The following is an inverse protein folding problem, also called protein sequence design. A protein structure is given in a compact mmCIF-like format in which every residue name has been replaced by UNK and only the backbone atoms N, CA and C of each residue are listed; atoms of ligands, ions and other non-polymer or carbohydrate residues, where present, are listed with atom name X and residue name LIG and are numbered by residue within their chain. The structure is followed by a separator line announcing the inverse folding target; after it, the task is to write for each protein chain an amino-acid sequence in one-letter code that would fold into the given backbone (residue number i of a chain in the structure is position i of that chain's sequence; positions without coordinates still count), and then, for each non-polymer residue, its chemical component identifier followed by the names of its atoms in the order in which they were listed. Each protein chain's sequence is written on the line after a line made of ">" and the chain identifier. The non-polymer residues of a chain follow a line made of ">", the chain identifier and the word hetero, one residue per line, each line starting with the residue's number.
data_IF_518695919058
#
_entry.id   IF_518695919058
#
_cell.length_a   1.000
_cell.length_b   1.000
_cell.length_c   1.000
_cell.angle_alpha   90.00
_cell.angle_beta   90.00
_cell.angle_gamma   90.00
#
_symmetry.space_group_name_H-M   'P 1'
#
loop_
_entity.id
_entity.type
_entity.pdbx_description
1 polymer ?
#
# COMPACT_ATOMS: atom_id res chain seq x y z
N UNK A 1 -17.75 -21.14 -16.03
CA UNK A 1 -17.47 -19.63 -17.06
C UNK A 1 -16.25 -18.51 -15.84
N UNK A 2 -16.07 -17.92 -17.25
CA UNK A 2 -15.58 -16.86 -15.84
C UNK A 2 -17.17 -15.44 -15.19
N UNK A 3 -18.04 -16.25 -15.15
CA UNK A 3 -18.67 -15.08 -15.14
C UNK A 3 -19.23 -14.96 -13.64
N UNK A 4 -19.19 -13.77 -12.86
CA UNK A 4 -19.33 -12.98 -11.60
C UNK A 4 -20.69 -13.53 -10.53
N UNK A 5 -21.06 -14.73 -9.91
CA UNK A 5 -22.25 -15.08 -8.94
C UNK A 5 -22.59 -13.99 -8.37
N UNK A 6 -21.27 -14.26 -7.45
CA UNK A 6 -21.31 -13.43 -6.21
C UNK A 6 -20.09 -12.41 -5.50
N UNK A 7 -20.62 -11.33 -5.18
CA UNK A 7 -19.86 -10.29 -4.93
C UNK A 7 -20.23 -9.99 -3.00
N UNK A 8 -19.26 -9.97 -2.32
CA UNK A 8 -19.79 -9.92 -0.62
C UNK A 8 -17.94 -8.82 -0.23
N UNK A 9 -18.71 -7.77 0.24
CA UNK A 9 -17.47 -6.92 1.25
C UNK A 9 -18.20 -6.99 2.77
N UNK A 10 -16.86 -6.93 3.63
CA UNK A 10 -16.85 -6.88 4.91
C UNK A 10 -15.98 -5.81 5.27
N UNK A 11 -16.19 -5.50 6.16
CA UNK A 11 -15.33 -4.76 7.16
C UNK A 11 -14.29 -5.16 8.04
N UNK A 12 -13.04 -5.29 8.24
CA UNK A 12 -11.86 -5.54 8.66
C UNK A 12 -10.86 -4.97 9.43
N UNK A 13 -9.83 -5.09 9.84
CA UNK A 13 -8.77 -4.42 10.33
C UNK A 13 -7.60 -4.35 9.53
N UNK A 14 -6.97 -3.15 9.20
CA UNK A 14 -5.47 -3.02 8.39
C UNK A 14 -4.63 -2.87 10.09
N UNK A 15 -3.10 -3.43 9.74
CA UNK A 15 -2.15 -3.31 10.75
C UNK A 15 -1.92 -2.48 11.72
N UNK A 16 -2.84 -1.19 11.13
CA UNK A 16 -2.79 0.17 12.33
C UNK A 16 -3.96 -0.44 13.42
N UNK A 17 -4.68 -1.12 13.58
CA UNK A 17 -6.25 -1.76 14.00
C UNK A 17 -7.10 -0.03 13.29
N UNK A 18 -7.15 0.10 12.68
CA UNK A 18 -8.28 1.10 11.75
C UNK A 18 -8.72 0.21 11.08
N UNK A 19 -10.35 0.29 10.54
CA UNK A 19 -11.41 -0.43 9.98
C UNK A 19 -11.13 0.05 8.39
N UNK A 20 -10.92 -1.12 7.23
CA UNK A 20 -11.25 -1.11 5.74
C UNK A 20 -11.68 -2.16 5.31
N UNK A 21 -11.69 -2.05 3.74
CA UNK A 21 -12.99 -2.98 3.33
C UNK A 21 -12.17 -4.27 2.65
N UNK A 22 -12.63 -5.38 3.25
CA UNK A 22 -12.36 -6.51 2.13
C UNK A 22 -13.48 -6.79 1.05
N UNK A 23 -12.67 -7.52 0.19
CA UNK A 23 -14.06 -7.97 -0.99
C UNK A 23 -13.94 -9.38 -1.46
N UNK A 24 -14.84 -9.90 -1.69
CA UNK A 24 -14.71 -11.18 -2.04
C UNK A 24 -15.40 -11.40 -3.70
N UNK A 25 -15.12 -11.83 -4.52
CA UNK A 25 -15.53 -12.46 -5.77
C UNK A 25 -15.84 -13.66 -6.17
N UNK A 26 -16.94 -14.41 -6.43
CA UNK A 26 -16.74 -15.74 -6.72
C UNK A 26 -17.40 -15.74 -8.23
N UNK A 27 -16.72 -16.55 -9.10
CA UNK A 27 -17.42 -17.26 -10.20
C UNK A 27 -17.91 -18.25 -10.10
N UNK A 28 -19.01 -18.26 -11.61
CA UNK A 28 -19.20 -19.85 -11.98
C UNK A 28 -18.50 -21.49 -12.39
N UNK A 29 -17.31 -20.99 -12.36
CA UNK A 29 -16.33 -21.69 -12.33
C UNK A 29 -15.98 -21.94 -10.94
N UNK A 30 -16.19 -21.23 -10.08
CA UNK A 30 -15.86 -21.81 -8.77
C UNK A 30 -14.05 -20.96 -8.40
N UNK A 31 -13.95 -19.98 -9.65
CA UNK A 31 -12.47 -19.15 -9.47
C UNK A 31 -12.81 -18.01 -8.06
N UNK A 32 -12.05 -17.64 -7.74
CA UNK A 32 -12.30 -16.59 -6.49
C UNK A 32 -11.22 -15.53 -6.22
N UNK A 33 -11.98 -14.44 -6.11
CA UNK A 33 -11.12 -13.33 -5.63
C UNK A 33 -10.81 -12.48 -4.42
N UNK A 34 -10.30 -12.21 -4.04
CA UNK A 34 -10.21 -11.52 -1.97
C UNK A 34 -9.03 -10.52 -2.30
N UNK A 35 -9.79 -9.52 -1.81
CA UNK A 35 -8.99 -7.94 -1.85
C UNK A 35 -9.34 -7.45 -0.28
N UNK A 36 -8.42 -6.96 -0.01
CA UNK A 36 -8.28 -5.82 1.37
C UNK A 36 -7.67 -4.51 0.94
N UNK A 37 -8.92 -3.83 0.65
CA UNK A 37 -8.15 -2.22 0.11
C UNK A 37 -6.95 -1.47 1.38
N UNK A 38 -5.70 -1.67 0.90
CA UNK A 38 -5.12 -0.80 1.71
C UNK A 38 -5.59 0.72 1.74
N UNK A 39 -5.11 1.40 3.00
CA UNK A 39 -5.40 2.64 3.42
C UNK A 39 -3.92 3.13 3.90
N UNK A 40 -3.99 4.35 2.83
CA UNK A 40 -2.67 5.43 3.43
C UNK A 40 -2.72 6.37 4.89
N UNK A 41 -1.20 6.47 5.57
CA UNK A 41 -0.96 7.07 6.35
C UNK A 41 -1.47 8.60 6.26
N UNK A 42 -0.94 9.49 5.04
CA UNK A 42 -1.37 10.72 4.61
C UNK A 42 -1.90 10.18 3.27
N UNK A 43 -2.46 11.46 2.67
CA UNK A 43 -3.64 11.50 1.99
C UNK A 43 -3.23 12.84 1.10
N UNK A 44 -3.25 12.82 -0.47
CA UNK A 44 -3.56 14.28 -0.78
C UNK A 44 -4.24 14.82 -1.45
N UNK A 45 -4.31 15.98 -1.46
CA UNK A 45 -5.80 16.51 -1.74
C UNK A 45 -6.46 16.71 -3.47
N UNK A 46 -5.70 15.50 -4.07
CA UNK A 46 -6.13 15.09 -5.65
C UNK A 46 -6.60 13.36 -5.39
N UNK A 47 -6.32 12.84 -4.22
CA UNK A 47 -7.35 11.71 -3.98
C UNK A 47 -8.62 11.50 -3.97
N UNK A 48 -8.94 10.40 -4.46
CA UNK A 48 -9.97 9.93 -4.55
C UNK A 48 -10.75 9.39 -3.13
N UNK A 49 -11.70 9.78 -2.64
CA UNK A 49 -12.61 9.43 -1.41
C UNK A 49 -12.29 8.71 -0.96
N UNK A 50 -11.27 8.18 0.35
CA UNK A 50 -11.94 6.54 1.12
C UNK A 50 -13.31 7.00 2.12
N UNK A 51 -13.99 6.41 1.90
CA UNK A 51 -15.84 6.72 2.22
C UNK A 51 -15.01 6.42 3.74
N UNK A 52 -15.85 7.14 4.89
CA UNK A 52 -15.71 6.86 6.58
C UNK A 52 -16.94 7.25 7.14
N UNK A 53 -17.69 6.28 8.21
CA UNK A 53 -18.62 6.62 8.21
C UNK A 53 -18.59 7.90 9.09
N UNK A 54 -17.94 8.27 9.69
CA UNK A 54 -17.93 9.83 10.41
C UNK A 54 -18.68 9.67 12.25
N UNK A 55 -18.96 8.41 11.83
CA UNK A 55 -19.65 8.44 13.46
C UNK A 55 -18.64 7.93 14.39
N UNK A 56 -18.09 9.16 15.56
CA UNK A 56 -17.16 9.08 16.88
C UNK A 56 -17.78 8.08 17.27
N UNK A 57 -18.95 7.80 17.59
CA UNK A 57 -19.24 6.66 18.63
C UNK A 57 -19.04 4.88 18.15
N UNK A 58 -18.28 5.15 16.79
CA UNK A 58 -17.50 3.88 16.46
C UNK A 58 -16.47 4.00 15.76
N UNK A 59 -15.11 3.32 16.14
CA UNK A 59 -13.87 3.87 15.50
C UNK A 59 -13.28 5.08 15.44
N UNK A 60 -14.11 5.57 16.42
CA UNK A 60 -13.79 7.95 16.88
C UNK A 60 -14.08 8.04 14.37
N UNK A 61 -14.98 7.93 14.24
CA UNK A 61 -14.87 7.84 12.99
C UNK A 61 -14.89 7.60 11.62
N UNK A 62 -13.42 6.37 12.18
CA UNK A 62 -13.10 5.79 10.89
C UNK A 62 -14.09 4.07 10.22
N UNK A 63 -15.09 3.90 10.62
CA UNK A 63 -15.81 2.99 10.12
C UNK A 63 -16.08 2.97 8.90
N UNK A 64 -15.84 1.69 8.46
CA UNK A 64 -16.20 1.49 6.75
C UNK A 64 -17.81 0.78 6.08
N UNK A 65 -18.50 1.16 7.53
CA UNK A 65 -20.23 0.38 7.11
C UNK A 65 -20.71 0.88 5.97
N UNK A 66 -20.62 2.21 5.49
CA UNK A 66 -21.30 3.10 4.32
C UNK A 66 -20.70 2.05 3.20
N UNK A 67 -19.06 2.27 2.97
CA UNK A 67 -18.48 1.73 2.20
C UNK A 67 -19.19 0.09 2.10
N UNK A 68 -18.98 -0.76 2.58
CA UNK A 68 -19.55 -2.15 2.54
C UNK A 68 -20.73 -2.18 1.84
N UNK A 69 -22.04 -1.47 2.61
CA UNK A 69 -23.02 -1.14 1.93
C UNK A 69 -23.29 -0.88 0.58
N UNK A 70 -22.55 0.03 0.50
CA UNK A 70 -22.11 0.39 -1.55
C UNK A 70 -21.77 -0.84 -2.19
N UNK A 71 -21.02 -1.66 -1.54
CA UNK A 71 -20.39 -3.01 -2.89
C UNK A 71 -21.77 -3.84 -2.59
N UNK A 72 -21.82 -4.10 -1.37
CA UNK A 72 -23.38 -5.13 -1.24
C UNK A 72 -24.24 -4.82 -2.12
N UNK A 73 -24.91 -3.48 -1.82
CA UNK A 73 -26.15 -3.27 -2.42
C UNK A 73 -26.22 -2.47 -3.33
N UNK A 74 -25.46 -1.65 -3.97
CA UNK A 74 -25.16 -0.88 -5.25
C UNK A 74 -24.03 -1.88 -6.42
N UNK A 75 -23.22 -2.04 -6.46
CA UNK A 75 -22.19 -2.68 -6.78
C UNK A 75 -22.57 -3.87 -7.31
N UNK A 76 -22.36 -4.86 -6.28
CA UNK A 76 -22.65 -6.15 -6.27
C UNK A 76 -23.75 -6.19 -7.37
N UNK A 77 -24.75 -5.68 -7.01
CA UNK A 77 -26.58 -6.37 -7.94
C UNK A 77 -25.90 -5.74 -10.03
N UNK A 78 -25.55 -5.39 -9.49
CA UNK A 78 -24.11 -4.73 -11.25
C UNK A 78 -23.60 -5.62 -12.16
N UNK A 79 -22.77 -5.81 -11.03
CA UNK A 79 -21.59 -6.48 -11.36
C UNK A 79 -21.18 -8.13 -11.51
N UNK A 80 -22.40 -8.40 -10.84
CA UNK A 80 -22.80 -10.06 -10.84
C UNK A 80 -23.64 -10.72 -12.08
N UNK A 81 -23.46 -11.80 -13.13
CA UNK A 81 -23.45 -11.68 -14.47
C UNK A 81 -23.03 -11.36 -15.48
N UNK A 82 -21.45 -10.41 -14.77
CA UNK A 82 -20.80 -9.89 -15.94
C UNK A 82 -19.10 -11.23 -15.74
N UNK A 83 -18.61 -10.85 -16.62
CA UNK A 83 -17.05 -11.42 -16.44
C UNK A 83 -16.33 -10.79 -15.79
N UNK A 84 -15.52 -11.72 -14.98
CA UNK A 84 -14.65 -11.16 -14.15
C UNK A 84 -13.33 -10.92 -14.84
N UNK A 85 -13.49 -11.28 -16.44
CA UNK A 85 -12.11 -11.00 -17.54
C UNK A 85 -12.19 -9.88 -18.15
N UNK A 86 -13.05 -8.93 -18.20
CA UNK A 86 -13.73 -7.14 -18.35
C UNK A 86 -13.35 -6.35 -17.14
N UNK A 87 -11.64 -6.33 -17.51
CA UNK A 87 -11.51 -5.80 -15.82
C UNK A 87 -12.09 -3.75 -16.63
N UNK A 88 -12.10 -3.86 -17.98
CA UNK A 88 -12.58 -2.36 -18.05
C UNK A 88 -14.14 -2.05 -17.99
N UNK A 89 -14.74 -2.89 -18.16
CA UNK A 89 -16.14 -2.68 -18.33
C UNK A 89 -16.90 -3.09 -16.91
N UNK A 90 -15.99 -3.28 -15.94
CA UNK A 90 -15.77 -3.77 -14.26
C UNK A 90 -15.65 -1.80 -14.15
N UNK A 91 -14.90 -1.57 -14.05
CA UNK A 91 -14.42 -0.46 -13.60
C UNK A 91 -14.96 0.59 -14.11
N UNK A 92 -15.10 0.65 -15.11
CA UNK A 92 -16.00 1.95 -16.31
C UNK A 92 -17.61 1.70 -15.18
N UNK A 93 -17.96 0.15 -15.48
CA UNK A 93 -19.20 0.44 -14.67
C UNK A 93 -19.55 1.01 -13.22
N UNK A 94 -18.52 0.84 -12.52
CA UNK A 94 -18.41 1.30 -10.82
C UNK A 94 -17.74 3.03 -10.67
N UNK A 95 -17.63 3.83 -12.02
CA UNK A 95 -17.25 4.58 -12.36
C UNK A 95 -18.34 5.86 -12.61
N UNK A 96 -19.39 4.76 -13.54
CA UNK A 96 -20.48 5.51 -14.08
C UNK A 96 -21.63 5.89 -13.03
N UNK A 97 -21.49 4.33 -12.33
CA UNK A 97 -22.65 4.26 -11.17
C UNK A 97 -22.37 5.09 -9.93
N UNK A 98 -21.17 5.94 -9.94
CA UNK A 98 -20.64 6.62 -8.71
C UNK A 98 -20.70 7.93 -9.42
N UNK A 99 -20.55 8.22 -10.47
CA UNK A 99 -20.81 9.33 -11.18
C UNK A 99 -19.86 10.84 -10.85
N UNK A 100 -18.60 10.59 -9.74
CA UNK A 100 -17.80 11.75 -9.30
C UNK A 100 -16.50 11.10 -9.80
N UNK A 101 -15.87 12.43 -9.68
CA UNK A 101 -14.28 12.29 -10.39
C UNK A 101 -13.48 12.09 -9.30
N UNK A 102 -14.02 11.87 -7.86
CA UNK A 102 -13.05 11.20 -7.02
C UNK A 102 -13.91 10.50 -5.89
N UNK A 103 -14.78 9.79 -6.53
CA UNK A 103 -15.44 8.81 -6.07
C UNK A 103 -16.28 9.05 -4.48
N UNK A 104 -16.78 10.26 -4.87
CA UNK A 104 -17.65 10.53 -3.41
C UNK A 104 -19.10 10.10 -2.67
N UNK A 105 -19.44 9.22 -4.10
CA UNK A 105 -20.89 8.15 -3.84
C UNK A 105 -20.79 7.08 -3.11
N UNK A 106 -19.53 6.37 -3.57
CA UNK A 106 -19.51 5.19 -3.35
C UNK A 106 -18.03 4.99 -2.47
N UNK A 107 -17.32 5.63 -2.75
CA UNK A 107 -16.11 5.51 -2.16
C UNK A 107 -14.81 4.79 -2.63
N UNK A 108 -13.74 5.22 -3.04
CA UNK A 108 -12.46 4.50 -3.43
C UNK A 108 -12.44 3.44 -3.04
N UNK A 109 -12.38 3.08 -1.81
CA UNK A 109 -12.75 1.80 -0.86
C UNK A 109 -13.36 0.69 -1.74
N UNK A 110 -14.66 1.13 -1.74
CA UNK A 110 -15.68 0.20 -2.70
C UNK A 110 -15.04 -0.02 -3.53
N UNK A 111 -14.96 0.79 -4.49
CA UNK A 111 -14.67 0.71 -6.39
C UNK A 111 -13.51 -0.21 -6.12
N UNK A 112 -12.30 0.46 -5.56
CA UNK A 112 -11.23 -0.46 -5.94
C UNK A 112 -10.93 -1.82 -4.92
N UNK A 113 -12.19 -2.08 -3.91
CA UNK A 113 -12.23 -3.32 -3.15
C UNK A 113 -12.83 -4.46 -4.36
N UNK A 114 -13.58 -4.07 -4.80
CA UNK A 114 -14.32 -4.45 -5.95
C UNK A 114 -13.23 -4.83 -7.55
N UNK A 115 -12.60 -3.88 -7.70
CA UNK A 115 -11.91 -3.99 -9.08
C UNK A 115 -10.94 -5.02 -9.06
N UNK A 116 -10.12 -4.64 -7.48
CA UNK A 116 -8.78 -5.99 -7.49
C UNK A 116 -9.63 -7.29 -7.03
N UNK A 117 -10.49 -7.72 -6.14
CA UNK A 117 -11.06 -8.91 -5.91
C UNK A 117 -11.13 -9.55 -7.62
N UNK A 118 -11.84 -8.75 -8.40
CA UNK A 118 -12.03 -9.33 -10.23
C UNK A 118 -11.12 -9.58 -10.54
N UNK A 119 -10.22 -8.69 -10.87
CA UNK A 119 -8.70 -9.30 -10.68
C UNK A 119 -7.99 -10.43 -9.98
N UNK A 120 -8.44 -10.82 -8.90
CA UNK A 120 -7.68 -11.78 -8.08
C UNK A 120 -8.72 -13.03 -9.16
N UNK A 121 -10.16 -12.83 -9.19
CA UNK A 121 -10.80 -13.70 -9.33
C UNK A 121 -10.29 -14.16 -11.00
N UNK A 122 -10.14 -13.34 -11.86
CA UNK A 122 -9.50 -13.65 -13.25
C UNK A 122 -8.49 -13.69 -13.40
N UNK A 123 -7.17 -13.99 -12.44
CA UNK A 123 -5.77 -14.26 -11.94
C UNK A 123 -6.50 -16.08 -12.10
N UNK A 124 -7.25 -16.22 -10.89
CA UNK A 124 -7.41 -17.56 -10.47
C UNK A 124 -7.77 -18.53 -11.51
N UNK A 125 -8.84 -17.75 -12.17
CA UNK A 125 -9.60 -18.19 -13.07
C UNK A 125 -8.73 -18.74 -14.37
N UNK A 126 -7.99 -18.28 -14.18
CA UNK A 126 -6.45 -18.63 -15.68
C UNK A 126 -5.01 -19.58 -14.96
N UNK A 127 -5.42 -20.18 -13.32
CA UNK A 127 -4.77 -20.80 -13.06
C UNK A 127 -3.28 -20.46 -12.67
N UNK A 128 -3.22 -19.00 -12.47
CA UNK A 128 -1.78 -17.95 -13.07
C UNK A 128 -1.97 -16.82 -11.42
N UNK A 129 -0.42 -16.58 -11.21
CA UNK A 129 -0.33 -15.19 -9.87
C UNK A 129 -0.95 -13.86 -10.73
N UNK A 130 -1.41 -13.06 -9.85
CA UNK A 130 -1.72 -11.72 -10.47
C UNK A 130 -0.68 -10.82 -11.37
N UNK A 131 0.68 -10.79 -10.61
CA UNK A 131 1.56 -10.38 -11.78
C UNK A 131 1.99 -11.37 -13.33
N UNK A 132 1.69 -12.27 -13.24
CA UNK A 132 1.49 -12.90 -14.73
C UNK A 132 0.14 -12.34 -15.60
N UNK A 133 -0.48 -12.31 -14.71
CA UNK A 133 -2.12 -11.99 -15.00
C UNK A 133 -1.92 -10.39 -15.49
N UNK A 134 -1.46 -9.46 -15.15
CA UNK A 134 -1.60 -7.74 -15.45
C UNK A 134 -0.10 -7.74 -16.30
N UNK A 135 1.17 -8.54 -16.19
CA UNK A 135 2.41 -8.14 -16.59
C UNK A 135 1.92 -8.97 -18.04
N UNK A 136 1.34 -10.00 -18.38
CA UNK A 136 1.55 -11.01 -19.61
C UNK A 136 3.10 -11.76 -19.60
N UNK A 137 3.41 -11.70 -21.15
CA UNK A 137 4.84 -12.33 -21.22
C UNK A 137 6.03 -11.38 -20.78
N UNK A 138 5.81 -10.30 -20.57
CA UNK A 138 6.72 -9.01 -19.74
C UNK A 138 6.74 -9.32 -18.47
N UNK A 139 6.03 -9.63 -17.77
CA UNK A 139 6.09 -9.51 -15.93
C UNK A 139 6.88 -10.34 -15.43
N UNK A 140 8.02 -10.35 -15.24
CA UNK A 140 9.27 -11.51 -15.26
C UNK A 140 10.31 -10.46 -14.50
N UNK A 141 10.27 -9.16 -14.29
CA UNK A 141 11.48 -8.08 -14.06
C UNK A 141 11.04 -7.92 -12.34
N UNK A 142 11.67 -8.46 -11.15
CA UNK A 142 11.23 -7.33 -10.28
C UNK A 142 12.00 -6.29 -9.89
N UNK A 143 10.98 -5.27 -9.59
CA UNK A 143 11.73 -3.90 -8.91
C UNK A 143 12.80 -3.46 -7.98
N UNK A 144 13.42 -2.82 -7.88
CA UNK A 144 14.69 -2.83 -7.18
C UNK A 144 13.70 -2.25 -5.48
N UNK A 145 13.44 -3.07 -4.27
CA UNK A 145 13.15 -2.72 -3.23
C UNK A 145 13.02 -1.40 -3.06
N UNK A 146 12.15 -0.27 -2.54
CA UNK A 146 12.49 0.83 -1.82
C UNK A 146 11.81 0.57 -0.48
N UNK A 147 13.02 0.80 0.79
CA UNK A 147 12.48 0.12 1.93
C UNK A 147 12.68 1.61 2.94
N UNK A 148 11.96 1.82 3.33
CA UNK A 148 11.46 2.70 4.20
C UNK A 148 12.63 2.64 5.69
N UNK A 149 13.23 3.50 6.13
CA UNK A 149 14.26 3.49 6.88
C UNK A 149 14.43 4.73 7.91
N UNK A 150 13.90 5.34 7.82
CA UNK A 150 13.46 6.85 8.66
C UNK A 150 12.39 7.85 7.93
N UNK A 151 11.48 8.04 9.29
CA UNK A 151 10.45 8.77 8.66
C UNK A 151 10.61 10.35 9.60
N UNK A 152 9.74 11.01 9.24
CA UNK A 152 9.58 12.38 9.59
C UNK A 152 8.00 13.35 9.35
N UNK A 153 7.64 14.24 9.13
CA UNK A 153 6.83 15.03 8.44
C UNK A 153 5.54 14.40 9.55
N UNK A 154 4.16 14.04 8.65
CA UNK A 154 3.08 13.40 9.29
C UNK A 154 3.63 11.39 10.13
N UNK A 155 4.52 11.04 9.24
CA UNK A 155 4.71 9.84 9.36
C UNK A 155 5.30 9.23 10.82
N UNK A 156 5.75 10.41 11.49
CA UNK A 156 6.72 10.65 13.05
C UNK A 156 6.60 11.85 13.48
N UNK A 157 6.62 11.54 14.91
CA UNK A 157 6.11 12.40 15.94
C UNK A 157 7.81 12.94 15.94
N UNK A 158 8.48 14.30 15.22
CA UNK A 158 10.05 14.31 15.19
C UNK A 158 10.18 15.72 14.65
N UNK A 159 11.35 15.91 14.57
CA UNK A 159 11.61 17.33 13.99
C UNK A 159 12.19 17.30 12.31
N UNK A 160 12.23 16.36 12.36
CA UNK A 160 12.27 16.23 10.44
C UNK A 160 11.03 16.51 9.41
N UNK A 161 11.11 17.15 8.56
CA UNK A 161 9.95 17.40 8.17
C UNK A 161 9.72 16.37 6.66
N UNK A 162 10.57 16.01 6.22
CA UNK A 162 10.18 14.91 5.00
C UNK A 162 9.49 13.64 5.72
N UNK A 163 8.89 13.12 4.82
CA UNK A 163 7.91 11.84 5.46
C UNK A 163 9.06 10.74 5.44
N UNK A 164 9.64 10.85 4.46
CA UNK A 164 10.09 9.40 4.02
C UNK A 164 11.83 9.71 3.46
N UNK A 165 12.36 8.59 4.11
CA UNK A 165 14.28 8.54 3.90
C UNK A 165 14.19 7.27 3.20
N UNK A 166 14.18 6.65 2.19
CA UNK A 166 14.31 4.96 1.87
C UNK A 166 15.57 4.70 1.51
N UNK A 167 15.80 3.15 1.39
CA UNK A 167 17.23 2.76 1.14
C UNK A 167 16.43 1.68 -0.32
N UNK A 168 17.58 2.02 -1.42
CA UNK A 168 17.36 1.41 -2.81
C UNK A 168 18.68 0.49 -3.08
N UNK A 169 19.01 -1.00 -2.73
CA UNK A 169 19.76 -1.78 -2.67
C UNK A 169 20.25 -2.11 -4.41
N UNK A 170 20.38 -1.01 -5.06
CA UNK A 170 20.65 -1.07 -6.90
C UNK A 170 21.66 -1.93 -7.39
N UNK A 171 22.92 -2.14 -6.27
CA UNK A 171 23.92 -3.09 -6.73
C UNK A 171 23.69 -4.50 -6.14
N UNK A 172 22.65 -4.71 -5.79
CA UNK A 172 22.40 -6.17 -5.55
C UNK A 172 22.07 -7.06 -7.12
N UNK A 173 22.30 -8.15 -6.64
CA UNK A 173 22.44 -9.07 -8.34
C UNK A 173 21.04 -9.79 -7.97
N UNK A 174 20.28 -10.15 -6.97
CA UNK A 174 19.26 -10.55 -7.16
C UNK A 174 18.02 -9.95 -5.55
N UNK A 175 17.13 -10.52 -5.46
CA UNK A 175 15.78 -9.90 -4.44
C UNK A 175 16.60 -10.68 -3.39
N UNK A 176 17.01 -11.85 -3.03
CA UNK A 176 17.29 -12.51 -1.97
C UNK A 176 18.69 -11.45 -1.35
N UNK A 177 19.28 -10.87 -2.01
CA UNK A 177 20.53 -10.09 -1.75
C UNK A 177 20.12 -8.62 -1.71
N UNK A 178 19.22 -8.16 -1.81
CA UNK A 178 18.28 -6.91 -2.06
C UNK A 178 17.95 -6.65 -0.33
N UNK A 179 16.98 -7.72 -0.23
CA UNK A 179 16.43 -7.82 1.53
C UNK A 179 17.90 -8.13 2.52
N UNK A 180 18.15 -8.50 2.06
CA UNK A 180 19.90 -8.59 2.96
C UNK A 180 20.43 -7.50 3.59
N UNK A 181 21.04 -6.89 2.14
CA UNK A 181 21.36 -5.05 2.35
C UNK A 181 20.76 -4.61 3.31
N UNK A 182 19.37 -4.55 2.44
CA UNK A 182 18.47 -3.62 3.36
C UNK A 182 18.35 -3.73 4.85
N UNK A 183 18.25 -5.16 5.40
CA UNK A 183 18.20 -5.61 6.56
C UNK A 183 19.26 -5.11 7.05
N UNK A 184 20.94 -5.38 6.81
CA UNK A 184 22.04 -5.38 6.91
C UNK A 184 22.31 -3.48 7.52
N UNK A 185 21.48 -2.80 6.65
CA UNK A 185 21.89 -1.24 6.71
C UNK A 185 20.90 -0.70 7.78
N UNK A 186 19.55 -0.96 7.37
CA UNK A 186 18.81 -0.67 9.01
C UNK A 186 19.41 -1.06 10.30
N UNK A 187 19.73 -2.23 10.44
CA UNK A 187 20.31 -2.44 11.73
C UNK A 187 21.51 -1.84 12.20
N UNK A 188 22.36 -1.25 10.92
CA UNK A 188 23.27 -0.24 10.95
C UNK A 188 22.81 1.09 11.19
N UNK A 189 21.97 1.48 10.55
CA UNK A 189 21.33 2.81 11.19
C UNK A 189 20.95 3.04 12.74
N UNK A 190 20.13 1.73 13.06
CA UNK A 190 19.80 1.53 14.65
C UNK A 190 21.36 1.87 15.51
N UNK A 191 22.47 1.20 14.95
CA UNK A 191 23.63 1.42 15.89
C UNK A 191 23.96 3.06 15.66
N UNK A 192 23.97 3.47 14.85
CA UNK A 192 24.67 4.93 14.14
C UNK A 192 23.55 6.08 15.57
N UNK A 193 22.54 5.73 14.98
CA UNK A 193 21.20 6.62 15.97
C UNK A 193 21.77 6.47 17.30
N UNK A 194 21.87 5.49 17.83
CA UNK A 194 22.54 4.89 19.27
C UNK A 194 23.54 5.66 19.77
N UNK A 195 24.66 5.22 19.04
CA UNK A 195 26.25 5.71 19.20
C UNK A 195 25.72 7.77 19.49
N UNK A 196 25.33 8.34 18.57
CA UNK A 196 24.62 9.60 18.67
C UNK A 196 23.67 10.16 19.31
N UNK A 197 23.20 8.90 19.98
CA UNK A 197 22.25 9.90 21.64
C UNK A 197 20.39 9.33 21.07
N UNK A 198 20.50 9.22 19.74
CA UNK A 198 19.06 9.35 19.47
C UNK A 198 18.37 8.37 19.55
N UNK A 199 16.51 8.49 19.58
CA UNK A 199 16.35 7.25 20.02
C UNK A 199 15.89 6.57 19.00
N UNK A 200 15.67 5.26 18.46
CA UNK A 200 15.02 4.25 17.87
C UNK A 200 14.03 3.28 17.68
N UNK A 201 13.31 4.35 18.06
CA UNK A 201 11.28 4.36 18.05
C UNK A 201 11.12 4.10 16.36
N UNK A 202 10.14 3.41 16.12
CA UNK A 202 9.77 3.80 14.55
C UNK A 202 8.06 4.24 14.50
N UNK A 203 8.37 4.94 13.40
CA UNK A 203 7.08 5.32 13.04
C UNK A 203 6.08 4.54 12.16
N UNK A 204 5.08 4.64 11.61
CA UNK A 204 3.69 4.42 11.17
C UNK A 204 4.19 3.21 9.96
N UNK A 205 5.31 3.43 9.72
CA UNK A 205 5.95 2.76 8.15
C UNK A 205 7.00 1.93 8.76
N UNK A 206 7.68 1.72 9.82
CA UNK A 206 8.63 1.04 10.40
C UNK A 206 9.62 1.69 10.39
N UNK A 207 9.70 2.76 9.69
CA UNK A 207 11.17 3.68 9.74
C UNK A 207 11.71 4.06 11.22
N UNK A 208 12.78 4.46 11.69
CA UNK A 208 13.26 5.31 12.64
C UNK A 208 12.90 6.86 13.11
N UNK A 209 12.34 6.87 13.82
CA UNK A 209 11.54 8.62 14.06
C UNK A 209 12.62 8.98 15.27
N UNK A 210 14.05 9.65 14.42
CA UNK A 210 14.73 10.50 15.02
C UNK A 210 14.25 11.57 15.45
N UNK A 211 14.49 12.73 16.68
CA UNK A 211 14.40 14.27 16.53
C UNK A 211 15.97 14.35 16.20
N UNK A 212 15.88 14.63 15.10
CA UNK A 212 17.25 15.44 14.18
C UNK A 212 17.64 16.82 15.18
N UNK A 213 18.56 17.26 15.08
CA UNK A 213 18.95 18.50 15.25
C UNK A 213 19.42 19.49 14.01
N UNK A 214 19.80 18.72 13.21
CA UNK A 214 19.99 19.60 11.76
C UNK A 214 18.89 19.67 10.73
N UNK A 215 17.78 19.54 11.31
CA UNK A 215 16.72 19.13 9.81
C UNK A 215 16.58 17.98 8.95
N UNK A 216 16.27 18.13 7.76
CA UNK A 216 16.37 16.97 6.84
C UNK A 216 17.14 16.38 6.39
N UNK A 217 18.57 17.49 6.27
CA UNK A 217 19.93 17.10 6.02
C UNK A 217 20.79 16.11 7.07
N UNK A 218 20.39 15.97 8.06
CA UNK A 218 20.71 15.14 8.97
C UNK A 218 20.23 13.36 8.70
N UNK A 219 19.35 13.14 8.43
CA UNK A 219 19.01 12.15 8.17
C UNK A 219 19.29 11.18 7.15
N UNK A 220 20.04 12.09 5.94
CA UNK A 220 20.45 11.64 4.69
C UNK A 220 22.00 11.08 5.28
N UNK A 221 22.65 12.15 6.38
CA UNK A 221 24.24 11.62 7.04
C UNK A 221 24.41 10.89 7.32
N UNK A 222 22.78 10.40 8.39
CA UNK A 222 23.17 8.83 9.30
C UNK A 222 22.86 7.65 8.43
N UNK A 223 21.55 8.07 6.94
CA UNK A 223 21.73 7.17 6.47
C UNK A 223 23.11 6.39 5.40
N UNK A 224 24.19 7.56 4.75
CA UNK A 224 25.42 7.91 4.28
C UNK A 224 25.96 6.77 5.35
N UNK A 225 26.27 7.20 7.03
CA UNK A 225 27.20 6.75 7.41
C UNK A 225 26.40 5.05 7.77
N UNK A 226 25.09 4.65 7.98
CA UNK A 226 24.92 3.48 8.12
C UNK A 226 24.83 2.36 6.38
N UNK A 227 24.97 2.63 5.95
CA UNK A 227 24.94 2.29 4.57
C UNK A 227 26.62 2.17 4.31
N UNK A 228 27.99 3.16 5.05
CA UNK A 228 29.14 2.91 5.00
C UNK A 228 29.35 1.58 6.12
N UNK A 229 28.57 1.80 7.40
CA UNK A 229 28.97 0.92 8.56
C UNK A 229 28.64 -0.77 8.24
N UNK A 230 27.63 -0.52 7.29
CA UNK A 230 27.13 -2.42 6.62
C UNK A 230 28.14 -2.60 5.50
N UNK A 231 28.97 -2.13 5.42
CA UNK A 231 29.96 -2.54 4.24
C UNK A 231 29.75 -2.22 2.58
N UNK A 232 28.71 -1.36 2.38
CA UNK A 232 28.10 -0.89 1.24
C UNK A 232 28.84 0.42 0.62
N UNK A 233 29.10 0.63 -0.70
CA UNK A 233 28.94 1.81 -1.22
C UNK A 233 27.73 3.08 -1.33
N UNK A 234 27.55 3.78 -0.62
CA UNK A 234 26.44 4.94 -1.12
C UNK A 234 26.30 5.09 -2.39
N UNK A 235 25.30 4.95 -3.21
CA UNK A 235 24.99 5.60 -4.92
C UNK A 235 25.45 4.59 -5.82
N UNK A 236 26.09 3.49 -5.35
CA UNK A 236 26.83 1.89 -6.23
C UNK A 236 26.26 0.86 -5.64
N UNK A 237 25.90 0.88 -4.33
CA UNK A 237 25.58 -0.40 -3.98
C UNK A 237 23.68 0.04 -3.27
N UNK A 238 24.21 0.82 -3.01
CA UNK A 238 22.77 1.41 -2.45
C UNK A 238 22.55 2.86 -2.05
N UNK A 239 21.22 2.98 -2.99
CA UNK A 239 20.97 4.46 -3.14
C UNK A 239 19.85 5.20 -2.16
N UNK A 240 19.65 6.11 -2.24
CA UNK A 240 18.70 6.80 -1.33
C UNK A 240 17.72 7.57 -2.12
N UNK A 241 16.00 7.51 -1.81
CA UNK A 241 14.86 7.76 -2.15
C UNK A 241 14.68 8.59 -1.17
N UNK A 242 13.45 9.82 -1.64
CA UNK A 242 12.87 10.24 -0.57
C UNK A 242 11.23 10.68 -0.74
N UNK A 243 10.53 10.46 0.16
CA UNK A 243 9.15 11.17 -0.13
C UNK A 243 9.43 12.47 0.75
N UNK A 244 8.72 13.75 0.30
CA UNK A 244 8.99 14.92 0.88
C UNK A 244 8.19 15.50 0.81
N UNK A 245 6.87 14.50 0.46
CA UNK A 245 5.58 15.46 0.36
C UNK A 245 5.08 16.66 1.36
#
# INVERSE_FOLDING_TARGET
>A
MSIIVDVYAREVLDSRGNPTVEVEVTTESGAYGRAIVPSGASTGEREALELRDGDKGRFMGKGVQQAVKNVNEIIAPKVIGKSCLDQNAIDKLMLELDGTPFKKNLGANATLGVSMACALAAADFYGMPLYKYFGGFNGKVLPVPMMNVLNGGSHADSTVDFQEFMIMPVGAKDEKEAIRMGSETFHNLRKVLKARGYNTNVGDEGGFAPSCEKGNEEPLELIVEAIKAAGYVPGKDICIAMDVA
#
